data_IF_872673916290
#
_entry.id   IF_872673916290
#
_cell.length_a   1.000
_cell.length_b   1.000
_cell.length_c   1.000
_cell.angle_alpha   90.00
_cell.angle_beta   90.00
_cell.angle_gamma   90.00
#
_symmetry.space_group_name_H-M   'P 1'
#
loop_
_entity.id
_entity.type
_entity.pdbx_description
1 polymer ?
#
# COMPACT_ATOMS: atom_id res chain seq x y z
N UNK A 1 -15.69 -13.63 -0.49
CA UNK A 1 -15.29 -12.19 -0.70
C UNK A 1 -14.07 -12.13 0.22
N UNK A 2 -12.77 -11.95 -0.37
CA UNK A 2 -11.43 -11.75 0.48
C UNK A 2 -11.61 -9.57 0.55
N UNK A 3 -11.05 -9.30 1.95
CA UNK A 3 -11.26 -8.06 1.97
C UNK A 3 -9.91 -7.59 1.71
N UNK A 4 -9.72 -6.23 1.12
CA UNK A 4 -8.37 -5.97 1.20
C UNK A 4 -7.49 -6.40 2.33
N UNK A 5 -7.84 -6.09 3.85
CA UNK A 5 -7.40 -5.96 4.97
C UNK A 5 -6.79 -7.46 5.30
N UNK A 6 -7.81 -8.18 4.74
CA UNK A 6 -7.67 -9.80 4.66
C UNK A 6 -6.82 -10.37 4.00
N UNK A 7 -6.31 -9.92 2.61
CA UNK A 7 -5.22 -9.83 2.02
C UNK A 7 -4.13 -9.52 2.03
N UNK A 8 -4.28 -8.05 2.96
CA UNK A 8 -3.19 -7.69 3.79
C UNK A 8 -2.20 -8.60 4.58
N UNK A 9 -3.03 -9.06 5.16
CA UNK A 9 -3.19 -10.21 6.81
C UNK A 9 -2.14 -11.65 5.91
N UNK A 10 -2.81 -11.73 5.13
CA UNK A 10 -2.02 -12.90 3.95
C UNK A 10 -1.22 -12.89 3.65
N UNK A 11 -0.48 -11.64 3.27
CA UNK A 11 0.88 -11.27 2.15
C UNK A 11 2.05 -11.06 3.81
N UNK A 12 1.43 -10.79 5.13
CA UNK A 12 2.42 -10.21 6.00
C UNK A 12 2.66 -8.90 5.88
N UNK A 13 1.68 -8.28 5.31
CA UNK A 13 1.72 -7.03 5.31
C UNK A 13 0.86 -6.64 6.41
N UNK A 14 1.38 -4.80 7.14
CA UNK A 14 1.09 -4.39 7.76
C UNK A 14 -0.68 -3.23 7.00
N UNK A 15 -1.67 -3.83 7.47
CA UNK A 15 -3.07 -3.21 6.86
C UNK A 15 -2.74 -1.95 7.07
N UNK A 16 -2.36 -1.39 8.13
CA UNK A 16 -2.16 0.04 8.24
C UNK A 16 -1.29 1.12 7.63
N UNK A 17 -0.22 0.16 7.04
CA UNK A 17 1.18 0.90 6.74
C UNK A 17 0.39 1.07 5.29
N UNK A 18 0.22 -0.73 4.86
CA UNK A 18 -0.74 -0.68 3.15
C UNK A 18 -1.78 0.71 2.71
N UNK A 19 -2.24 1.01 3.71
CA UNK A 19 -3.69 1.91 3.15
C UNK A 19 -2.85 3.48 3.42
N UNK A 20 -1.95 3.64 4.31
CA UNK A 20 -1.72 5.14 4.55
C UNK A 20 -0.64 5.82 3.24
N UNK A 21 0.08 4.39 3.02
CA UNK A 21 1.22 4.57 1.53
C UNK A 21 0.33 4.30 0.09
N UNK A 22 -1.00 3.49 0.48
CA UNK A 22 -2.12 3.80 -0.96
C UNK A 22 -2.67 5.07 -0.94
N UNK A 23 -3.11 5.70 -0.17
CA UNK A 23 -4.05 6.64 0.26
C UNK A 23 -3.05 7.95 -0.07
N UNK A 24 -1.57 7.95 0.37
CA UNK A 24 -0.62 8.90 0.37
C UNK A 24 -0.37 9.01 -1.65
N UNK A 25 -0.11 7.69 -1.78
CA UNK A 25 0.56 7.69 -3.47
C UNK A 25 -1.01 7.77 -4.28
N UNK A 26 -2.20 7.35 -4.07
CA UNK A 26 -3.23 8.22 -4.69
C UNK A 26 -3.56 9.78 -4.73
N UNK A 27 -3.57 10.08 -3.51
CA UNK A 27 -3.50 11.78 -2.83
C UNK A 27 -2.19 12.18 -4.23
N UNK A 28 -1.31 12.13 -4.01
CA UNK A 28 -0.19 12.40 -5.30
C UNK A 28 -0.15 11.57 -6.34
N UNK A 29 -1.62 11.88 -7.10
CA UNK A 29 -2.03 11.74 -8.50
C UNK A 29 -1.71 10.35 -9.24
N UNK A 30 -1.64 9.20 -8.35
CA UNK A 30 -1.32 7.99 -8.78
C UNK A 30 -1.65 7.35 -9.60
N UNK A 31 -0.91 6.98 -10.84
CA UNK A 31 -2.01 6.70 -12.82
C UNK A 31 -2.70 5.67 -12.63
N UNK A 32 -3.96 5.82 -12.75
CA UNK A 32 -4.63 4.65 -12.47
C UNK A 32 -4.30 3.43 -13.50
N UNK A 33 -3.77 3.29 -14.59
CA UNK A 33 -3.17 2.36 -15.26
C UNK A 33 -1.84 1.62 -14.31
N UNK A 34 -1.34 1.94 -13.07
CA UNK A 34 -0.38 1.23 -12.12
C UNK A 34 -0.94 1.17 -11.01
N UNK A 35 -2.08 0.72 -10.47
CA UNK A 35 -2.98 0.25 -9.45
C UNK A 35 -2.66 -0.90 -9.38
N UNK A 36 -2.67 -1.46 -10.83
CA UNK A 36 -1.76 -3.44 -9.76
C UNK A 36 -0.55 -3.49 -9.28
N UNK A 37 0.26 -2.05 -8.88
CA UNK A 37 1.47 -2.07 -8.26
C UNK A 37 1.45 -1.06 -6.75
N UNK A 38 -0.05 -1.01 -6.85
CA UNK A 38 -0.67 -0.85 -4.98
C UNK A 38 -1.35 -1.78 -4.76
N UNK A 39 -1.20 -3.31 -5.41
CA UNK A 39 -2.22 -4.23 -4.72
C UNK A 39 -1.18 -5.03 -3.76
N UNK A 40 -1.65 -5.57 -2.75
CA UNK A 40 -1.17 -6.10 -1.21
C UNK A 40 0.19 -7.20 -1.65
N UNK A 41 0.19 -7.62 -2.54
CA UNK A 41 1.24 -8.89 -2.77
C UNK A 41 2.26 -8.16 -3.97
N UNK A 42 1.70 -7.46 -4.56
CA UNK A 42 3.52 -6.38 -5.54
C UNK A 42 3.39 -5.20 -4.76
N UNK A 43 2.39 -4.65 -3.26
CA UNK A 43 3.18 -3.02 -2.40
C UNK A 43 4.17 -3.50 -2.36
N UNK A 44 5.27 -2.65 -2.42
CA UNK A 44 6.67 -2.35 -1.55
C UNK A 44 6.68 -0.78 -1.12
N UNK A 45 6.92 -1.16 0.49
CA UNK A 45 6.98 -0.31 1.31
C UNK A 45 7.79 0.96 0.93
N UNK A 46 7.33 1.64 0.13
CA UNK A 46 8.33 2.88 0.39
C UNK A 46 9.11 2.90 0.97
N UNK A 47 10.43 2.94 0.80
CA UNK A 47 11.74 2.97 1.78
C UNK A 47 11.30 4.41 2.49
N UNK A 48 11.50 4.39 4.02
CA UNK A 48 11.24 5.51 5.16
C UNK A 48 12.47 6.24 4.62
N UNK A 49 11.82 7.61 3.91
CA UNK A 49 12.26 8.59 3.84
C UNK A 49 12.66 9.58 4.90
N UNK A 50 14.08 8.96 5.33
CA UNK A 50 13.91 9.83 6.99
C UNK A 50 13.20 9.29 7.84
N UNK A 51 13.66 10.12 9.24
CA UNK A 51 13.11 9.63 11.14
C UNK A 51 11.81 10.15 10.57
N UNK A 52 11.02 9.32 10.49
CA UNK A 52 9.30 9.53 11.26
C UNK A 52 10.17 10.81 12.92
N UNK A 53 9.85 11.65 13.08
CA UNK A 53 9.97 12.66 14.27
C UNK A 53 8.37 13.42 14.65
#
# INVERSE_FOLDING_TARGET
MASLVETCKLNGVDPQRYFTDMLTRLVNGWPNSRIDELMPWCWEPAAPAGPQA
#
